data_IF_264989174036
#
_entry.id   IF_264989174036
#
_cell.length_a   1.000
_cell.length_b   1.000
_cell.length_c   1.000
_cell.angle_alpha   90.00
_cell.angle_beta   90.00
_cell.angle_gamma   90.00
#
_symmetry.space_group_name_H-M   'P 1'
#
loop_
_entity.id
_entity.type
_entity.pdbx_description
1 polymer ?
#
# COMPACT_ATOMS: atom_id res chain seq x y z
N UNK A 1 -17.37 15.78 -1.02
CA UNK A 1 -15.95 16.19 -0.73
C UNK A 1 -15.02 14.76 -1.17
N UNK A 2 -14.08 14.78 -1.80
CA UNK A 2 -13.09 13.56 -1.68
C UNK A 2 -11.95 14.06 -0.98
N UNK A 3 -11.72 12.90 0.16
CA UNK A 3 -10.87 13.08 1.33
C UNK A 3 -10.11 12.59 0.38
N UNK A 4 -9.01 14.21 0.17
CA UNK A 4 -7.94 13.09 -0.84
C UNK A 4 -6.60 12.74 0.43
N UNK A 5 -6.08 11.74 -0.65
CA UNK A 5 -5.22 10.53 0.35
C UNK A 5 -4.30 11.28 1.18
N UNK A 6 -4.68 10.98 2.38
CA UNK A 6 -3.75 11.19 3.75
C UNK A 6 -2.35 11.02 3.43
N UNK A 7 -1.66 11.58 4.55
CA UNK A 7 -0.01 11.72 4.13
C UNK A 7 0.41 10.08 4.24
N UNK A 8 0.95 9.93 2.66
CA UNK A 8 1.73 8.56 2.61
C UNK A 8 2.51 7.89 3.48
N UNK A 9 3.04 9.19 4.10
CA UNK A 9 4.37 8.95 5.11
C UNK A 9 3.82 8.69 6.48
N UNK A 10 2.48 8.62 6.65
CA UNK A 10 1.93 8.21 7.87
C UNK A 10 1.56 6.64 8.14
N UNK A 11 1.18 6.23 7.00
CA UNK A 11 1.32 4.64 6.75
C UNK A 11 2.02 3.67 7.29
N UNK A 12 1.72 2.82 7.79
CA UNK A 12 2.42 1.72 8.92
C UNK A 12 2.66 0.34 8.24
N UNK A 13 2.93 -0.40 8.39
CA UNK A 13 2.83 -2.06 7.80
C UNK A 13 1.36 -2.65 8.24
N UNK A 14 0.65 -2.15 9.81
CA UNK A 14 -0.57 -2.65 9.77
C UNK A 14 -1.60 -1.61 8.59
N UNK A 15 -1.67 -1.00 7.87
CA UNK A 15 -2.30 -0.41 6.85
C UNK A 15 -2.08 -1.38 5.28
N UNK A 16 -1.45 -2.69 5.57
CA UNK A 16 -1.26 -3.57 3.79
C UNK A 16 -1.47 -5.31 4.97
N UNK A 17 -2.83 -5.17 4.40
CA UNK A 17 -3.29 -6.73 4.91
C UNK A 17 -2.12 -7.89 4.45
N UNK A 18 -1.26 -7.96 3.48
CA UNK A 18 -0.41 -8.95 3.50
C UNK A 18 1.38 -8.09 3.09
N UNK A 19 2.02 -9.43 4.23
CA UNK A 19 2.99 -8.94 3.94
C UNK A 19 4.24 -9.61 3.40
N UNK A 20 5.16 -9.04 2.46
CA UNK A 20 5.77 -10.19 1.56
C UNK A 20 7.29 -10.29 1.73
N UNK A 21 7.69 -10.99 2.26
CA UNK A 21 9.48 -10.84 2.44
C UNK A 21 10.27 -10.78 1.11
N UNK A 22 11.59 -9.75 0.77
CA UNK A 22 12.39 -9.70 -0.18
C UNK A 22 13.98 -9.15 0.42
N UNK A 23 14.51 -10.03 -0.34
CA UNK A 23 15.80 -9.88 -0.29
C UNK A 23 16.37 -8.53 -1.27
N UNK A 24 17.37 -8.36 -0.87
CA UNK A 24 18.65 -7.38 -1.30
C UNK A 24 19.64 -7.97 -1.67
N UNK A 25 20.26 -7.33 -2.73
CA UNK A 25 21.54 -7.95 -3.14
C UNK A 25 22.48 -6.90 -3.25
N UNK A 26 23.98 -7.50 -3.24
CA UNK A 26 24.59 -6.30 -3.10
C UNK A 26 24.99 -5.06 -4.45
N UNK A 27 24.37 -5.43 -5.78
CA UNK A 27 24.06 -4.82 -6.90
C UNK A 27 22.87 -3.87 -6.65
N UNK A 28 22.50 -3.70 -5.48
CA UNK A 28 20.98 -3.27 -5.69
C UNK A 28 21.02 -1.87 -5.19
N UNK A 29 22.29 -1.72 -4.53
CA UNK A 29 22.89 -0.63 -3.98
C UNK A 29 23.49 0.00 -5.07
N UNK A 30 23.00 1.75 -5.89
CA UNK A 30 23.68 2.53 -6.78
C UNK A 30 25.09 3.01 -6.10
N UNK A 31 25.61 3.94 -7.09
CA UNK A 31 26.97 4.49 -6.30
C UNK A 31 26.96 5.60 -5.12
N UNK A 32 25.43 6.16 -5.00
CA UNK A 32 25.07 6.70 -3.61
C UNK A 32 24.91 5.35 -2.53
N UNK A 33 24.98 4.85 -2.69
CA UNK A 33 25.08 3.95 -1.37
C UNK A 33 23.32 3.31 -0.64
N UNK A 34 22.75 3.77 -1.50
CA UNK A 34 20.87 3.16 -1.24
C UNK A 34 20.93 2.44 -2.39
N UNK A 35 19.59 1.96 -1.83
CA UNK A 35 19.36 0.98 -3.40
C UNK A 35 18.44 1.84 -4.19
N UNK A 36 18.68 1.80 -5.65
CA UNK A 36 18.33 2.48 -6.76
C UNK A 36 16.89 2.32 -6.70
N UNK A 37 16.43 3.54 -7.36
CA UNK A 37 15.42 3.56 -7.28
C UNK A 37 14.11 2.44 -8.31
N UNK A 38 15.49 1.96 -9.18
CA UNK A 38 14.24 1.05 -9.82
C UNK A 38 14.44 -0.32 -9.38
N UNK A 39 15.03 -1.31 -8.13
CA UNK A 39 15.31 -2.22 -7.34
C UNK A 39 13.70 -1.94 -6.72
N UNK A 40 12.91 -0.89 -6.41
CA UNK A 40 11.72 -1.13 -5.87
C UNK A 40 10.45 -1.51 -6.71
N UNK A 41 10.66 -1.30 -8.26
CA UNK A 41 9.28 -2.02 -8.96
C UNK A 41 10.14 -3.53 -8.54
N UNK A 42 11.14 -4.01 -8.98
CA UNK A 42 11.30 -4.99 -9.13
C UNK A 42 11.30 -5.91 -7.41
N UNK A 43 11.31 -5.74 -6.58
CA UNK A 43 10.73 -5.52 -5.16
C UNK A 43 9.32 -6.03 -5.26
N UNK A 44 8.55 -5.02 -5.95
CA UNK A 44 6.95 -5.00 -5.65
C UNK A 44 6.54 -6.16 -6.65
N UNK A 45 7.03 -5.82 -7.92
CA UNK A 45 6.92 -7.07 -8.77
C UNK A 45 6.83 -8.63 -8.28
N UNK A 46 8.32 -8.82 -7.64
CA UNK A 46 8.62 -9.86 -7.02
C UNK A 46 7.78 -10.40 -5.49
N UNK A 47 7.13 -9.45 -5.21
CA UNK A 47 6.28 -9.66 -3.57
C UNK A 47 4.45 -9.58 -4.54
N UNK A 48 4.24 -9.50 -5.51
CA UNK A 48 2.89 -9.58 -6.05
C UNK A 48 3.17 -10.94 -6.74
N UNK A 49 3.90 -11.23 -7.71
CA UNK A 49 3.81 -12.57 -7.99
C UNK A 49 4.08 -13.68 -7.47
N UNK A 50 4.56 -13.19 -6.40
CA UNK A 50 5.22 -14.25 -5.46
C UNK A 50 3.87 -14.72 -4.60
N UNK A 51 3.63 -14.01 -4.16
CA UNK A 51 2.48 -14.38 -2.71
C UNK A 51 1.20 -14.48 -3.81
N UNK A 52 0.75 -14.22 -5.34
CA UNK A 52 -0.18 -14.90 -5.89
C UNK A 52 0.05 -16.10 -6.38
N UNK A 53 1.12 -16.38 -7.30
CA UNK A 53 1.92 -17.61 -7.17
C UNK A 53 1.98 -19.26 -6.73
N UNK A 54 2.17 -18.53 -5.05
CA UNK A 54 2.61 -19.49 -4.40
C UNK A 54 0.87 -19.99 -3.26
N UNK A 55 0.21 -18.52 -3.40
CA UNK A 55 -1.41 -18.88 -2.83
C UNK A 55 -2.18 -18.80 -3.45
N UNK A 56 -2.60 -19.01 -5.25
CA UNK A 56 -4.05 -19.61 -5.52
C UNK A 56 -3.65 -20.71 -6.41
N UNK A 57 -2.59 -21.74 -6.35
CA UNK A 57 -2.33 -22.80 -6.90
C UNK A 57 -2.17 -23.06 -8.37
N UNK A 58 -2.25 -21.76 -9.17
CA UNK A 58 -2.00 -21.51 -10.04
C UNK A 58 -0.32 -21.58 -10.43
N UNK A 59 0.00 -22.14 -12.10
CA UNK A 59 1.24 -21.46 -12.79
C UNK A 59 1.29 -20.44 -13.78
N UNK A 60 1.59 -19.54 -13.88
CA UNK A 60 1.55 -18.37 -14.49
C UNK A 60 2.13 -18.68 -15.85
N UNK A 61 3.14 -19.61 -16.20
CA UNK A 61 3.51 -19.93 -17.23
C UNK A 61 2.51 -21.03 -18.18
N UNK A 62 1.81 -21.45 -17.23
CA UNK A 62 1.53 -22.55 -18.70
C UNK A 62 -0.58 -21.69 -18.14
N UNK A 63 -1.43 -20.89 -17.56
CA UNK A 63 -2.43 -20.17 -17.54
C UNK A 63 -2.35 -19.49 -18.97
N UNK A 64 -3.93 -19.54 -19.66
CA UNK A 64 -4.30 -18.97 -20.82
C UNK A 64 -4.62 -16.96 -20.52
N UNK A 65 -4.13 -16.65 -19.34
CA UNK A 65 -4.37 -15.29 -19.29
C UNK A 65 -3.05 -14.64 -18.72
N UNK A 66 -2.55 -13.33 -18.83
CA UNK A 66 -1.44 -12.84 -18.56
C UNK A 66 -2.30 -11.59 -17.32
N UNK A 67 -1.19 -11.53 -16.43
CA UNK A 67 -1.41 -10.31 -15.73
C UNK A 67 -0.73 -9.59 -16.46
N UNK A 68 -0.85 -8.07 -16.69
CA UNK A 68 0.41 -7.05 -17.28
C UNK A 68 0.15 -5.88 -16.35
N UNK A 69 0.99 -5.31 -16.63
CA UNK A 69 1.35 -3.88 -15.88
C UNK A 69 0.83 -2.72 -16.41
N UNK A 70 -0.14 -1.87 -16.27
CA UNK A 70 -0.86 -1.14 -16.64
C UNK A 70 -0.58 0.68 -16.43
N UNK A 71 0.30 0.25 -15.46
CA UNK A 71 0.10 1.59 -14.39
C UNK A 71 0.87 1.24 -13.55
N UNK A 72 2.02 1.74 -13.21
CA UNK A 72 3.24 2.06 -12.14
C UNK A 72 3.73 3.30 -11.62
N UNK A 73 3.96 3.41 -10.30
CA UNK A 73 4.55 4.52 -9.61
C UNK A 73 5.22 4.18 -8.19
N UNK A 74 5.97 4.97 -7.90
CA UNK A 74 6.70 4.82 -6.46
C UNK A 74 6.85 6.31 -5.87
N UNK A 75 6.62 6.45 -4.37
CA UNK A 75 6.99 7.78 -3.63
C UNK A 75 8.32 6.92 -2.68
N UNK A 76 8.89 7.91 -2.43
CA UNK A 76 10.09 7.51 -1.65
C UNK A 76 9.93 8.24 -0.35
N UNK A 77 10.30 8.32 0.73
CA UNK A 77 10.34 8.91 1.97
C UNK A 77 11.37 8.55 2.91
N UNK A 78 12.38 7.31 2.63
CA UNK A 78 13.09 6.65 3.61
C UNK A 78 14.43 6.14 2.52
N UNK A 79 15.99 6.18 2.75
CA UNK A 79 16.54 5.98 1.98
C UNK A 79 17.17 4.41 2.60
N UNK A 80 16.92 3.18 2.13
CA UNK A 80 17.60 1.95 2.14
C UNK A 80 18.48 0.93 1.70
N UNK A 81 19.05 0.15 1.87
CA UNK A 81 20.34 -0.37 1.81
C UNK A 81 20.63 -1.56 1.80
N UNK A 82 20.90 -2.37 1.21
CA UNK A 82 21.58 -3.74 1.54
C UNK A 82 22.51 -3.42 2.42
N UNK A 83 22.87 -4.98 3.67
CA UNK A 83 21.87 -6.12 3.38
C UNK A 83 20.48 -5.60 4.43
N UNK A 84 20.36 -4.67 4.49
CA UNK A 84 18.40 -4.54 5.74
C UNK A 84 17.73 -5.53 5.10
N UNK A 85 17.23 -6.09 5.81
CA UNK A 85 15.93 -7.13 5.47
C UNK A 85 15.16 -6.34 5.47
N UNK A 86 14.03 -6.66 4.11
CA UNK A 86 13.34 -6.30 4.00
C UNK A 86 12.25 -7.11 3.59
N UNK A 87 11.12 -6.17 3.52
CA UNK A 87 9.48 -6.68 2.97
C UNK A 87 8.68 -5.78 2.90
N UNK A 88 7.83 -5.93 1.62
CA UNK A 88 6.74 -5.38 1.03
C UNK A 88 5.53 -5.81 1.66
N UNK A 89 4.58 -4.53 1.71
CA UNK A 89 3.43 -4.91 2.30
C UNK A 89 2.40 -4.68 0.88
N UNK A 90 1.54 -5.18 0.76
CA UNK A 90 0.26 -5.48 -0.26
C UNK A 90 -0.83 -5.00 0.14
N UNK A 91 -1.60 -4.01 -0.28
CA UNK A 91 -3.15 -4.34 -0.20
C UNK A 91 -3.96 -3.58 -1.56
N UNK A 92 -4.57 -4.46 -1.98
CA UNK A 92 -5.75 -4.35 -3.02
C UNK A 92 -6.54 -2.94 -3.01
N UNK A 93 -6.65 -1.66 -3.25
CA UNK A 93 -7.39 -0.61 -3.26
C UNK A 93 -8.39 -0.30 -4.42
N UNK A 94 -8.83 -1.39 -5.03
CA UNK A 94 -9.41 -1.14 -6.19
C UNK A 94 -9.42 -2.93 -6.82
N UNK A 95 -10.49 -3.34 -6.83
CA UNK A 95 -10.90 -5.00 -7.62
C UNK A 95 -11.90 -4.98 -8.43
N UNK A 96 -11.61 -4.68 -9.85
CA UNK A 96 -12.31 -4.83 -11.35
C UNK A 96 -12.69 -5.89 -11.58
N UNK A 97 -13.33 -5.92 -12.90
CA UNK A 97 -13.94 -7.31 -13.50
C UNK A 97 -12.39 -7.23 -14.07
N UNK A 98 -11.58 -6.76 -14.35
CA UNK A 98 -10.11 -7.30 -15.32
C UNK A 98 -9.02 -6.36 -14.71
N UNK A 99 -9.12 -5.88 -13.87
CA UNK A 99 -8.41 -5.48 -13.61
C UNK A 99 -8.06 -4.91 -12.23
N UNK A 100 -6.83 -4.75 -11.24
CA UNK A 100 -7.11 -4.64 -10.07
C UNK A 100 -5.52 -3.47 -9.74
N UNK A 101 -6.24 -2.27 -8.47
CA UNK A 101 -4.95 -1.67 -8.32
C UNK A 101 -4.68 -2.10 -6.86
N UNK A 102 -3.35 -1.94 -6.84
CA UNK A 102 -2.46 -2.47 -5.80
C UNK A 102 -1.69 -0.85 -5.15
N UNK A 103 -1.99 -0.80 -3.81
CA UNK A 103 -0.96 -0.04 -2.69
C UNK A 103 0.02 -1.31 -2.27
N UNK A 104 1.40 -0.39 -2.82
CA UNK A 104 2.67 -1.18 -2.06
C UNK A 104 3.33 -0.17 -0.69
N UNK A 105 3.95 -0.97 0.32
CA UNK A 105 4.81 -0.17 1.08
C UNK A 105 5.75 -1.04 1.29
N UNK A 106 7.04 -0.67 1.51
CA UNK A 106 8.85 -1.13 1.34
C UNK A 106 8.20 -0.99 2.90
N UNK A 107 9.19 -1.87 3.51
CA UNK A 107 9.91 -1.67 5.37
C UNK A 107 10.98 -1.96 5.51
N UNK A 108 11.38 -2.12 6.06
CA UNK A 108 13.15 -1.67 6.65
C UNK A 108 12.74 -2.94 8.16
N UNK A 109 12.03 -4.24 7.61
CA UNK A 109 11.64 -5.25 8.67
C UNK A 109 11.69 -6.78 7.82
N UNK A 110 11.82 -7.79 8.49
CA UNK A 110 12.03 -8.93 8.29
C UNK A 110 10.05 -9.12 8.39
N UNK A 111 9.68 -10.07 7.34
CA UNK A 111 8.18 -10.14 7.11
C UNK A 111 7.67 -11.04 8.58
N UNK A 112 8.56 -12.21 9.24
CA UNK A 112 8.38 -12.48 9.78
C UNK A 112 8.01 -12.05 11.57
N UNK A 113 8.52 -10.74 11.61
CA UNK A 113 8.28 -9.33 12.29
C UNK A 113 7.31 -8.45 11.66
N UNK A 114 6.58 -8.23 10.90
CA UNK A 114 5.69 -7.44 10.25
C UNK A 114 4.01 -7.72 11.00
N UNK A 115 3.87 -9.45 11.04
CA UNK A 115 3.08 -9.92 11.82
C UNK A 115 2.42 -9.63 13.31
N UNK A 116 3.65 -8.88 13.68
CA UNK A 116 3.50 -9.08 15.43
C UNK A 116 2.79 -7.16 15.26
N UNK A 117 2.62 -7.08 17.07
CA UNK A 117 2.20 -5.69 17.22
C UNK A 117 2.46 -4.15 16.42
N UNK A 118 3.95 -4.73 16.49
CA UNK A 118 5.08 -3.30 15.99
C UNK A 118 4.33 -2.95 14.53
N UNK A 119 4.90 -1.60 14.77
CA UNK A 119 4.40 -0.63 13.28
C UNK A 119 5.22 -0.04 12.72
N UNK A 120 5.63 -0.19 11.62
CA UNK A 120 6.95 -0.26 11.12
C UNK A 120 6.09 1.13 10.17
N UNK A 121 7.23 2.15 9.94
CA UNK A 121 6.99 3.12 9.53
C UNK A 121 7.40 3.02 7.85
N UNK A 122 6.42 3.37 7.12
CA UNK A 122 6.76 3.14 5.65
C UNK A 122 8.03 4.12 4.65
N UNK A 123 9.06 3.22 4.48
CA UNK A 123 10.14 3.38 3.64
C UNK A 123 9.60 4.04 2.00
N UNK A 124 8.99 3.15 1.16
CA UNK A 124 8.30 4.18 0.14
C UNK A 124 7.34 3.18 -0.10
N UNK A 125 6.00 3.96 -0.97
CA UNK A 125 4.82 3.64 -1.65
C UNK A 125 4.75 3.52 -2.91
N UNK A 126 4.54 2.32 -3.15
CA UNK A 126 3.82 1.81 -4.47
C UNK A 126 2.69 2.07 -5.18
N UNK A 127 2.28 2.26 -6.09
CA UNK A 127 1.12 2.11 -6.77
C UNK A 127 1.48 1.39 -8.40
N UNK A 128 0.16 0.48 -8.50
CA UNK A 128 0.67 -0.91 -9.22
C UNK A 128 -0.69 -0.65 -9.83
N UNK A 129 -1.18 -1.09 -11.03
CA UNK A 129 -2.20 -1.37 -11.71
C UNK A 129 -1.88 -2.65 -12.85
N UNK A 130 -2.43 -4.04 -12.31
CA UNK A 130 -2.48 -4.78 -13.31
C UNK A 130 -4.28 -5.06 -14.09
N UNK A 131 -3.74 -5.40 -15.37
CA UNK A 131 -4.88 -5.76 -16.14
C UNK A 131 -4.66 -7.20 -17.01
N UNK A 132 -5.57 -8.04 -16.42
CA UNK A 132 -5.61 -9.50 -17.02
C UNK A 132 -6.21 -9.10 -18.30
N UNK A 133 -5.20 -10.02 -19.39
CA UNK A 133 -5.71 -10.13 -21.02
C UNK A 133 -5.63 -11.56 -20.70
N UNK A 134 -5.74 -12.42 -22.36
CA UNK A 134 -5.91 -13.46 -23.19
C UNK A 134 -4.48 -13.66 -23.55
N UNK A 135 -3.77 -14.47 -23.50
CA UNK A 135 -2.80 -14.34 -23.46
C UNK A 135 -2.12 -14.32 -25.25
N UNK A 136 -3.22 -15.21 -26.19
CA UNK A 136 -3.04 -15.07 -27.15
C UNK A 136 -3.31 -13.80 -27.97
N UNK A 137 -4.65 -13.10 -27.80
CA UNK A 137 -5.01 -11.74 -28.68
C UNK A 137 -4.93 -10.71 -27.72
N UNK A 138 -4.16 -10.81 -26.20
CA UNK A 138 -3.69 -9.72 -25.84
C UNK A 138 -5.29 -8.73 -25.22
N UNK A 139 -6.32 -9.32 -25.44
CA UNK A 139 -7.86 -8.55 -25.00
C UNK A 139 -7.77 -8.60 -23.74
N UNK A 140 -8.20 -7.68 -23.20
CA UNK A 140 -8.76 -7.70 -21.87
C UNK A 140 -10.03 -8.62 -21.17
N UNK A 141 -9.64 -9.84 -19.97
CA UNK A 141 -10.44 -10.94 -19.77
C UNK A 141 -10.72 -10.44 -18.52
N UNK A 142 -11.72 -11.16 -18.07
CA UNK A 142 -11.79 -11.31 -16.35
C UNK A 142 -11.12 -11.86 -15.45
N UNK A 143 -10.49 -11.00 -14.21
CA UNK A 143 -9.40 -11.66 -13.57
C UNK A 143 -9.76 -13.60 -13.38
N UNK A 144 -9.32 -14.42 -13.19
CA UNK A 144 -9.46 -16.19 -12.80
C UNK A 144 -9.56 -16.14 -11.54
N UNK A 145 -10.63 -16.98 -11.61
CA UNK A 145 -11.49 -17.13 -10.02
C UNK A 145 -9.77 -17.43 -8.93
N UNK A 146 -9.09 -18.42 -9.24
CA UNK A 146 -8.46 -18.73 -7.90
C UNK A 146 -7.71 -17.52 -7.59
N UNK A 147 -7.46 -16.57 -8.91
CA UNK A 147 -6.36 -15.01 -8.56
C UNK A 147 -7.19 -14.16 -7.75
N UNK A 148 -8.36 -14.02 -8.12
CA UNK A 148 -9.69 -13.28 -7.25
C UNK A 148 -9.49 -13.16 -6.60
N UNK A 149 -10.27 -15.09 -5.67
CA UNK A 149 -9.82 -15.37 -4.17
C UNK A 149 -8.95 -14.47 -3.48
N UNK A 150 -7.83 -14.88 -4.55
CA UNK A 150 -6.74 -14.31 -3.36
C UNK A 150 -6.72 -13.00 -3.25
N UNK A 151 -6.96 -12.31 -4.39
CA UNK A 151 -7.07 -10.74 -4.21
C UNK A 151 -8.09 -9.84 -3.53
N UNK A 152 -8.67 -10.81 -3.21
CA UNK A 152 -9.69 -10.10 -2.24
C UNK A 152 -9.32 -10.47 -0.31
N UNK A 153 -8.29 -10.99 -0.13
CA UNK A 153 -8.27 -11.25 1.14
C UNK A 153 -7.17 -9.84 1.51
N UNK A 154 -6.54 -9.45 0.42
CA UNK A 154 -5.64 -7.82 0.34
C UNK A 154 -7.04 -7.10 0.56
N UNK A 155 -7.98 -7.03 0.68
CA UNK A 155 -8.63 -5.69 -0.26
C UNK A 155 -8.90 -4.70 1.11
N UNK A 156 -8.51 -3.54 1.06
CA UNK A 156 -8.90 -2.90 2.23
C UNK A 156 -10.89 -2.97 2.90
N UNK A 157 -10.76 -2.72 3.45
CA UNK A 157 -12.25 -2.53 4.17
C UNK A 157 -12.66 -1.16 3.57
N UNK A 158 -14.22 -1.11 3.37
CA UNK A 158 -14.43 0.09 2.18
C UNK A 158 -14.70 0.92 3.48
N UNK A 159 -14.07 2.20 3.31
CA UNK A 159 -14.11 2.84 5.03
C UNK A 159 -16.02 3.64 3.81
N UNK A 160 -16.93 3.23 4.80
CA UNK A 160 -18.22 4.03 4.52
C UNK A 160 -18.07 4.60 5.21
N UNK A 161 -18.87 6.18 4.17
CA UNK A 161 -18.92 7.55 4.44
C UNK A 161 -19.62 7.76 6.09
N UNK A 162 -19.05 8.23 7.21
CA UNK A 162 -20.05 7.71 8.07
C UNK A 162 -21.45 8.70 8.54
N UNK A 163 -22.29 7.95 8.19
CA UNK A 163 -23.70 8.48 8.57
C UNK A 163 -23.89 9.51 9.19
N UNK A 164 -23.86 10.96 9.16
CA UNK A 164 -24.14 11.93 10.32
C UNK A 164 -24.89 11.24 11.57
N UNK A 165 -25.18 10.38 11.75
CA UNK A 165 -25.68 9.89 12.96
C UNK A 165 -25.38 9.65 14.15
N UNK A 166 -23.56 9.41 13.38
CA UNK A 166 -22.87 8.25 14.54
C UNK A 166 -21.58 9.34 15.22
N UNK A 167 -22.23 10.71 14.94
CA UNK A 167 -20.95 11.79 15.34
C UNK A 167 -21.75 11.71 17.32
N UNK A 168 -20.35 11.54 17.94
CA UNK A 168 -21.19 11.34 19.33
C UNK A 168 -21.43 12.55 19.71
N UNK A 169 -21.96 13.13 20.35
CA UNK A 169 -22.95 14.46 20.95
C UNK A 169 -22.42 15.12 21.39
N UNK A 170 -21.39 16.12 21.20
CA UNK A 170 -20.48 17.28 21.55
C UNK A 170 -20.75 17.78 22.71
N UNK A 171 -20.26 17.28 23.62
CA UNK A 171 -19.51 17.63 24.81
C UNK A 171 -20.09 19.43 25.35
N UNK A 172 -21.36 19.61 25.65
CA UNK A 172 -21.62 21.28 25.73
C UNK A 172 -21.35 21.41 26.84
N UNK A 173 -20.07 21.96 26.85
CA UNK A 173 -18.84 22.79 27.97
C UNK A 173 -20.11 24.51 28.12
N UNK A 174 -20.40 24.83 29.08
CA UNK A 174 -20.81 26.41 29.37
C UNK A 174 -19.68 26.63 29.15
N UNK A 175 -20.08 27.88 28.16
CA UNK A 175 -19.46 29.38 28.38
C UNK A 175 -18.83 29.86 29.39
N UNK A 176 -17.63 29.88 29.37
CA UNK A 176 -17.06 30.80 30.71
C UNK A 176 -18.30 32.47 29.90
N UNK A 177 -18.13 33.47 31.45
CA UNK A 177 -18.24 34.39 30.98
C UNK A 177 -16.77 35.33 31.69
N UNK A 178 -17.00 36.07 30.11
CA UNK A 178 -16.54 37.46 30.04
C UNK A 178 -15.58 38.03 31.21
N UNK A 179 -13.62 38.13 30.96
CA UNK A 179 -13.12 38.69 31.89
C UNK A 179 -12.81 39.85 31.00
N UNK A 180 -12.48 41.16 31.74
CA UNK A 180 -12.76 42.73 31.46
C UNK A 180 -11.59 43.19 30.76
N UNK A 181 -11.76 44.44 29.91
CA UNK A 181 -10.95 45.08 29.31
C UNK A 181 -9.71 45.48 30.13
N UNK A 182 -8.41 45.29 29.44
CA UNK A 182 -7.52 46.23 30.22
C UNK A 182 -7.40 48.10 29.66
N UNK A 183 -6.58 48.52 30.36
CA UNK A 183 -6.63 50.38 29.99
C UNK A 183 -5.80 50.68 29.13
N UNK A 184 -6.19 51.70 28.20
CA UNK A 184 -4.85 52.35 27.48
C UNK A 184 -4.21 52.76 28.33
N UNK A 185 -2.97 52.93 28.42
CA UNK A 185 -1.60 53.63 29.06
C UNK A 185 -1.32 55.23 27.72
N UNK A 186 -1.81 55.81 28.12
CA UNK A 186 -1.15 57.33 27.20
C UNK A 186 0.07 57.88 28.29
N UNK A 187 1.18 57.72 28.03
CA UNK A 187 2.48 58.94 28.03
C UNK A 187 3.59 58.43 27.24
#
# INVERSE_FOLDING_TARGET
>A
MSVGPGDQRSLTSRDFPVHWPVLTRWTDNDMFGHLNNAVYYELFDTAINAWINTTSGIDPLTMPTLGVVAESGCRYFAELAFPEPLAVGLAVTRLGRSSVTYRLGVFQAAADRLGGDERHRVAAVGHWVHVYVDRLSRRPVPIPEPIRSVLNTACLPTTQPTTPADRPAEDSRPRDPKSPAAPRQTS
#
